data_IF_357127508932
#
_entry.id   IF_357127508932
#
_cell.length_a   1.000
_cell.length_b   1.000
_cell.length_c   1.000
_cell.angle_alpha   90.00
_cell.angle_beta   90.00
_cell.angle_gamma   90.00
#
_symmetry.space_group_name_H-M   'P 1'
#
loop_
_entity.id
_entity.type
_entity.pdbx_description
1 polymer ?
#
# COMPACT_ATOMS: atom_id res chain seq x y z
N UNK A 1 -1.07 -3.37 -9.07
CA UNK A 1 -1.23 -3.88 -8.36
C UNK A 1 -0.33 -5.04 -8.45
N UNK A 2 -1.09 -6.31 -9.27
CA UNK A 2 -0.29 -7.39 -9.81
C UNK A 2 1.29 -7.13 -10.64
N UNK A 3 1.30 -6.30 -10.78
CA UNK A 3 3.22 -5.78 -11.68
C UNK A 3 3.80 -5.57 -9.95
N UNK A 4 3.56 -5.56 -9.19
CA UNK A 4 4.44 -4.79 -7.78
C UNK A 4 4.45 -6.29 -7.19
N UNK A 5 3.36 -7.45 -7.28
CA UNK A 5 3.18 -8.20 -6.33
C UNK A 5 2.98 -9.28 -7.02
N UNK A 6 3.06 -10.30 -8.27
CA UNK A 6 3.44 -11.32 -8.61
C UNK A 6 3.31 -12.36 -7.69
N UNK A 7 2.71 -13.40 -8.04
CA UNK A 7 2.56 -14.51 -7.72
C UNK A 7 1.22 -14.52 -6.19
N UNK A 8 1.12 -13.31 -5.84
CA UNK A 8 0.23 -12.93 -4.28
C UNK A 8 -1.32 -13.60 -4.99
N UNK A 9 -1.74 -14.66 -3.56
CA UNK A 9 -2.65 -14.83 -3.80
C UNK A 9 -3.75 -13.61 -3.14
N UNK A 10 -5.16 -13.61 -4.16
CA UNK A 10 -5.85 -12.27 -3.33
C UNK A 10 -7.12 -12.83 -2.82
N UNK A 11 -7.52 -12.09 -1.54
CA UNK A 11 -8.92 -12.04 -1.28
C UNK A 11 -9.56 -10.97 -1.15
N UNK A 12 -10.69 -10.56 -2.49
CA UNK A 12 -11.52 -9.13 -2.22
C UNK A 12 -12.46 -9.06 -1.77
N UNK A 13 -13.14 -7.94 -0.65
CA UNK A 13 -14.15 -7.84 -0.15
C UNK A 13 -14.59 -6.52 0.02
N UNK A 14 -15.84 -6.95 -1.14
CA UNK A 14 -16.84 -5.34 -0.80
C UNK A 14 -17.52 -5.14 -0.34
N UNK A 15 -18.07 -3.96 0.46
CA UNK A 15 -18.87 -4.03 1.74
C UNK A 15 -20.07 -3.22 1.41
N UNK A 16 -21.26 -3.48 1.55
CA UNK A 16 -22.38 -2.99 1.54
C UNK A 16 -22.24 -1.49 3.17
N UNK A 17 -23.14 -0.31 2.71
CA UNK A 17 -23.73 -0.17 1.06
C UNK A 17 -22.51 0.63 0.05
N UNK A 18 -21.15 0.69 0.71
CA UNK A 18 -19.76 0.87 0.35
C UNK A 18 -18.67 0.61 1.46
N UNK A 19 -17.49 0.81 0.64
CA UNK A 19 -16.17 0.20 1.35
C UNK A 19 -15.18 -0.97 0.54
N UNK A 20 -14.11 -0.88 0.92
CA UNK A 20 -13.02 -2.20 0.05
C UNK A 20 -11.74 -2.34 0.85
N UNK A 21 -11.97 -3.79 1.08
CA UNK A 21 -10.87 -3.74 1.35
C UNK A 21 -10.06 -5.31 0.51
N UNK A 22 -8.72 -5.09 0.40
CA UNK A 22 -8.06 -6.39 0.09
C UNK A 22 -7.06 -6.90 0.67
N UNK A 23 -6.77 -8.44 1.28
CA UNK A 23 -5.92 -8.71 1.19
C UNK A 23 -4.77 -10.14 0.46
N UNK A 24 -3.59 -9.85 0.42
CA UNK A 24 -2.90 -10.68 -0.39
C UNK A 24 -1.73 -11.25 0.37
N UNK A 25 -1.49 -12.02 0.07
CA UNK A 25 -0.42 -13.18 1.12
C UNK A 25 0.83 -14.08 -0.05
N UNK A 26 1.94 -14.30 -0.03
CA UNK A 26 2.70 -14.94 -0.79
C UNK A 26 4.09 -15.33 0.03
N UNK A 27 4.08 -16.88 0.52
CA UNK A 27 4.77 -17.37 1.48
C UNK A 27 4.52 -16.88 3.07
N UNK A 28 5.52 -15.82 3.05
CA UNK A 28 5.85 -14.94 4.17
C UNK A 28 5.50 -13.64 4.02
N UNK A 29 5.16 -13.22 3.05
CA UNK A 29 5.16 -11.87 2.45
C UNK A 29 3.70 -11.63 2.28
N UNK A 30 3.36 -10.15 2.37
CA UNK A 30 1.67 -9.83 2.17
C UNK A 30 1.65 -8.44 1.87
N UNK A 31 0.16 -8.26 1.48
CA UNK A 31 0.14 -6.58 1.99
C UNK A 31 -1.34 -6.81 2.08
N UNK A 32 -2.03 -5.22 2.57
CA UNK A 32 -3.39 -5.53 2.74
C UNK A 32 -3.45 -3.76 2.29
N UNK A 33 -4.88 -3.86 1.54
CA UNK A 33 -5.55 -2.40 1.31
C UNK A 33 -6.94 -2.43 1.77
N UNK A 34 -7.20 -1.08 2.71
CA UNK A 34 -8.43 -0.64 2.87
C UNK A 34 -9.36 0.77 2.48
N UNK A 35 -10.00 1.00 2.05
CA UNK A 35 -10.57 1.80 1.28
C UNK A 35 -11.81 1.96 1.95
N UNK A 36 -12.32 3.58 2.47
CA UNK A 36 -13.31 3.99 3.28
C UNK A 36 -13.58 5.27 2.21
N UNK A 37 -14.65 5.36 1.36
CA UNK A 37 -15.20 6.27 0.64
C UNK A 37 -15.50 7.45 0.92
N UNK A 38 -15.97 7.54 1.89
CA UNK A 38 -17.38 8.23 2.25
C UNK A 38 -16.94 9.81 2.62
N UNK A 39 -17.53 10.57 2.04
CA UNK A 39 -16.80 12.15 1.27
C UNK A 39 -16.86 12.90 2.86
N UNK A 40 -17.34 12.34 3.87
CA UNK A 40 -16.57 13.15 5.15
C UNK A 40 -15.84 13.11 6.05
N UNK A 41 -14.66 11.74 5.18
CA UNK A 41 -13.93 11.11 5.80
C UNK A 41 -13.34 10.35 4.74
N UNK A 42 -12.99 10.42 3.81
CA UNK A 42 -12.37 9.44 3.07
C UNK A 42 -11.09 8.95 3.08
N UNK A 43 -10.78 7.90 3.09
CA UNK A 43 -9.49 7.18 3.89
C UNK A 43 -8.83 6.11 3.31
N UNK A 44 -7.91 5.83 3.05
CA UNK A 44 -6.80 4.62 2.50
C UNK A 44 -5.95 4.30 3.14
N UNK A 45 -5.92 2.87 3.54
CA UNK A 45 -4.63 2.37 3.91
C UNK A 45 -4.12 1.42 3.20
N UNK A 46 -2.71 1.34 2.85
CA UNK A 46 -1.89 0.45 2.33
C UNK A 46 -0.63 -0.13 3.20
N UNK A 47 -0.38 -1.67 3.70
CA UNK A 47 0.17 -2.11 4.48
C UNK A 47 1.05 -2.92 4.01
N UNK A 48 2.21 -3.30 3.69
CA UNK A 48 3.11 -4.68 2.83
C UNK A 48 4.47 -4.81 3.66
N UNK A 49 4.75 -6.33 3.46
CA UNK A 49 6.16 -6.08 4.36
C UNK A 49 7.11 -6.80 2.81
N UNK A 50 6.81 -6.44 1.76
CA UNK A 50 7.20 -7.41 0.36
C UNK A 50 7.65 -6.17 -0.62
N UNK A 51 8.27 -5.39 -0.32
CA UNK A 51 8.75 -3.99 -1.25
C UNK A 51 10.30 -4.11 -1.21
N UNK A 52 10.57 -4.29 -2.24
CA UNK A 52 11.86 -3.95 -2.12
C UNK A 52 12.77 -2.42 -2.09
N UNK A 53 13.21 -1.68 -1.49
CA UNK A 53 14.03 -0.52 -1.99
C UNK A 53 13.62 0.29 -3.08
N UNK A 54 14.30 -0.32 -4.17
CA UNK A 54 14.01 -0.06 -5.18
C UNK A 54 12.91 0.44 -5.99
N UNK A 55 11.57 -0.40 -5.33
CA UNK A 55 10.19 -0.72 -5.68
C UNK A 55 9.28 0.33 -4.82
N UNK A 56 9.74 1.11 -4.00
CA UNK A 56 8.80 2.01 -2.90
C UNK A 56 8.18 3.38 -3.74
N UNK A 57 9.45 3.95 -4.63
CA UNK A 57 8.95 4.79 -4.93
C UNK A 57 7.72 5.00 -6.04
N UNK A 58 8.03 4.16 -6.68
CA UNK A 58 7.04 3.32 -8.18
C UNK A 58 5.52 3.16 -7.17
N UNK A 59 5.91 2.45 -6.00
CA UNK A 59 4.32 1.72 -5.71
C UNK A 59 3.94 3.03 -5.40
N UNK A 60 4.61 3.88 -4.08
CA UNK A 60 3.74 5.36 -3.68
C UNK A 60 3.14 6.15 -4.74
N UNK A 61 3.69 6.15 -6.09
CA UNK A 61 3.57 7.25 -7.35
C UNK A 61 2.19 6.31 -7.79
N UNK A 62 1.88 4.81 -7.73
CA UNK A 62 1.04 4.31 -8.43
C UNK A 62 -0.28 4.53 -7.00
N UNK A 63 0.18 4.30 -6.30
CA UNK A 63 -1.05 4.64 -5.06
C UNK A 63 -1.90 5.89 -5.35
N UNK A 64 -0.62 6.70 -5.21
CA UNK A 64 -1.35 8.77 -4.93
C UNK A 64 -1.87 8.88 -6.59
N UNK A 65 -1.21 8.57 -7.70
CA UNK A 65 -2.13 8.40 -8.89
C UNK A 65 -3.68 7.87 -8.70
N UNK A 66 -3.85 7.01 -8.10
CA UNK A 66 -5.27 5.57 -8.21
C UNK A 66 -5.81 6.66 -7.45
N UNK A 67 -5.50 6.82 -5.99
CA UNK A 67 -6.31 7.55 -4.79
C UNK A 67 -6.71 8.73 -5.11
N UNK A 68 -5.35 9.92 -5.68
CA UNK A 68 -5.36 10.84 -5.35
C UNK A 68 -5.56 11.86 -4.15
N UNK A 69 -4.85 11.10 -3.23
CA UNK A 69 -4.94 11.88 -1.29
C UNK A 69 -4.74 13.07 -1.49
N UNK A 70 -5.80 13.85 -0.45
CA UNK A 70 -4.89 15.18 -0.70
C UNK A 70 -3.86 15.13 0.63
N UNK A 71 -3.62 14.03 1.47
CA UNK A 71 -2.38 13.97 2.39
C UNK A 71 -2.09 12.56 2.13
N UNK A 72 -0.92 12.60 2.00
CA UNK A 72 0.10 10.96 2.09
C UNK A 72 0.86 10.97 3.23
N UNK A 73 0.74 9.81 4.05
CA UNK A 73 1.51 9.75 5.39
C UNK A 73 2.14 8.62 4.75
N UNK A 74 4.07 7.86 5.15
CA UNK A 74 4.01 6.76 4.54
C UNK A 74 5.34 6.65 5.98
N UNK A 75 5.01 5.51 6.62
CA UNK A 75 5.65 4.90 7.99
C UNK A 75 6.49 3.62 7.29
N UNK A 76 7.88 3.82 7.11
CA UNK A 76 8.78 2.49 6.99
C UNK A 76 9.32 1.89 8.41
N UNK A 77 9.07 0.73 9.21
CA UNK A 77 10.03 -0.41 9.93
C UNK A 77 11.08 -0.77 9.53
N UNK A 78 12.25 -1.22 9.55
CA UNK A 78 13.20 -1.77 9.38
C UNK A 78 13.87 -2.43 10.88
N UNK A 79 13.86 -3.98 11.24
CA UNK A 79 14.59 -4.54 12.10
C UNK A 79 15.96 -4.44 11.44
N UNK A 80 16.88 -3.40 12.17
CA UNK A 80 18.22 -3.53 12.04
C UNK A 80 18.82 -1.63 11.44
N UNK A 81 20.10 -1.20 12.07
CA UNK A 81 20.44 -0.01 12.31
C UNK A 81 19.79 1.25 10.53
N UNK A 82 19.19 2.04 11.07
CA UNK A 82 18.84 2.92 10.38
C UNK A 82 19.88 3.38 9.12
N UNK A 83 20.14 3.38 7.85
CA UNK A 83 21.14 3.67 7.70
C UNK A 83 20.45 4.88 6.00
N UNK A 84 19.79 5.99 6.12
CA UNK A 84 19.44 6.57 5.33
C UNK A 84 20.21 7.18 3.77
N UNK A 85 20.15 6.60 3.04
CA UNK A 85 20.44 7.05 1.65
C UNK A 85 18.96 7.35 0.54
N UNK A 86 18.98 8.91 0.74
CA UNK A 86 18.02 8.92 -0.27
C UNK A 86 18.06 11.06 -0.24
N UNK A 87 18.30 11.43 -1.36
CA UNK A 87 18.10 12.86 -2.03
C UNK A 87 17.66 12.93 -2.54
N UNK A 88 16.57 13.75 -2.35
CA UNK A 88 15.20 14.00 -3.48
C UNK A 88 15.70 15.31 -3.81
N UNK A 89 16.75 15.44 -4.72
CA UNK A 89 16.69 16.69 -5.84
C UNK A 89 15.97 16.81 -6.73
#
# INVERSE_FOLDING_TARGET
MEEFFPGFQMDDHLFEPYGYSRNAIHCRDYYSLHVSPEASGSYVSFETNAVSPTKIEPLLKLLAKTFKPKLLEVISLHSGEWRPHYRLT
#
